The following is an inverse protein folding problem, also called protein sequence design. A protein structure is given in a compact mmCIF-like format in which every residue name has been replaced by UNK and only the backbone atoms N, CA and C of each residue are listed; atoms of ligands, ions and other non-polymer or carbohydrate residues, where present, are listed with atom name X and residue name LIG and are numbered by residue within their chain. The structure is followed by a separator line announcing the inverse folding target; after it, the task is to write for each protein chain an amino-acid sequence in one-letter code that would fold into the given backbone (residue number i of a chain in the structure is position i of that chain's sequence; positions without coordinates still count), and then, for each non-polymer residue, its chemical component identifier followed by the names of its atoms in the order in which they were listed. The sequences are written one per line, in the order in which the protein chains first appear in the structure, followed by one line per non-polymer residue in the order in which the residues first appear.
data_IF_418956610835
#
_entry.id   IF_418956610835
#
_cell.length_a   1.000
_cell.length_b   1.000
_cell.length_c   1.000
_cell.angle_alpha   90.00
_cell.angle_beta   90.00
_cell.angle_gamma   90.00
#
_symmetry.space_group_name_H-M   'P 1'
#
loop_
_entity.id
_entity.type
_entity.pdbx_description
1 polymer ?
#
# COMPACT_ATOMS: atom_id res chain seq x y z
N UNK A 1 12.30 -7.19 4.41
CA UNK A 1 11.00 -7.04 4.84
C UNK A 1 10.15 -7.84 5.06
N UNK A 2 9.48 -8.48 6.30
CA UNK A 2 8.31 -9.36 6.39
C UNK A 2 7.51 -8.41 7.21
N UNK A 3 6.04 -9.14 7.28
CA UNK A 3 5.13 -8.22 7.55
C UNK A 3 3.73 -9.27 7.96
N UNK A 4 3.90 -9.82 8.83
CA UNK A 4 2.44 -10.75 9.01
C UNK A 4 0.98 -9.56 9.20
N UNK A 5 0.04 -9.88 8.28
CA UNK A 5 -1.14 -9.28 8.15
C UNK A 5 -2.40 -10.00 9.41
N UNK A 6 -2.82 -8.98 10.30
CA UNK A 6 -3.84 -10.16 11.04
C UNK A 6 -4.99 -10.28 10.57
N UNK A 7 -5.38 -11.51 9.98
CA UNK A 7 -7.02 -12.02 9.90
C UNK A 7 -7.97 -11.06 9.74
N UNK A 8 -7.83 -10.62 11.18
CA UNK A 8 -9.17 -9.79 11.35
C UNK A 8 -8.89 -8.17 11.07
N UNK A 9 -7.78 -7.93 10.68
CA UNK A 9 -7.49 -6.35 10.00
C UNK A 9 -7.33 -6.56 8.03
N UNK A 10 -6.96 -8.04 7.81
CA UNK A 10 -6.88 -8.48 6.23
C UNK A 10 -7.92 -7.24 5.13
N UNK A 11 -8.97 -6.94 5.68
CA UNK A 11 -10.18 -6.67 5.11
C UNK A 11 -9.65 -4.91 4.73
N UNK A 12 -9.31 -4.17 6.40
CA UNK A 12 -9.08 -2.74 5.94
C UNK A 12 -7.97 -2.78 5.31
N UNK A 13 -6.84 -3.44 5.50
CA UNK A 13 -5.82 -3.49 4.21
C UNK A 13 -5.89 -3.67 3.14
N UNK A 14 -6.49 -4.38 3.13
CA UNK A 14 -7.38 -4.52 1.07
C UNK A 14 -7.88 -3.26 1.21
N UNK A 15 -8.72 -2.70 1.86
CA UNK A 15 -9.71 -1.52 1.70
C UNK A 15 -8.79 -0.26 1.36
N UNK A 16 -7.21 -0.41 1.83
CA UNK A 16 -6.31 0.94 2.04
C UNK A 16 -5.64 0.23 0.23
N UNK A 17 -5.36 -0.89 0.19
CA UNK A 17 -5.01 -1.10 -1.11
C UNK A 17 -5.79 -0.29 -2.67
N UNK A 18 -7.28 -0.72 -2.60
CA UNK A 18 -8.09 -0.34 -3.09
C UNK A 18 -7.88 1.27 -3.31
N UNK A 19 -7.96 2.07 -1.85
CA UNK A 19 -8.12 3.49 -1.75
C UNK A 19 -6.67 3.70 -2.88
N UNK A 20 -5.75 3.12 -2.44
CA UNK A 20 -4.40 3.74 -3.17
C UNK A 20 -4.82 3.45 -4.62
N UNK A 21 -4.98 2.45 -5.16
CA UNK A 21 -5.67 1.88 -6.91
C UNK A 21 -6.64 2.65 -7.33
N UNK A 22 -7.02 3.64 -6.39
CA UNK A 22 -8.19 4.13 -6.90
C UNK A 22 -7.40 5.55 -7.30
N UNK A 23 -6.62 6.09 -7.04
CA UNK A 23 -5.46 7.36 -7.36
C UNK A 23 -4.49 7.23 -7.96
N UNK A 24 -4.37 6.07 -8.22
CA UNK A 24 -2.83 5.78 -8.76
C UNK A 24 -2.75 4.27 -9.53
N UNK A 25 -2.14 4.15 -10.56
CA UNK A 25 -1.94 3.00 -11.13
C UNK A 25 -0.49 1.88 -10.27
N UNK A 26 -0.01 2.88 -9.31
CA UNK A 26 1.13 2.11 -8.67
C UNK A 26 1.11 2.59 -7.24
N UNK A 27 1.54 1.62 -6.75
CA UNK A 27 1.75 1.31 -5.26
C UNK A 27 3.12 1.72 -4.60
N UNK A 28 3.49 3.12 -3.95
CA UNK A 28 4.88 2.56 -2.99
C UNK A 28 4.76 2.39 -2.29
N UNK A 29 5.86 1.83 -1.76
CA UNK A 29 5.95 0.92 -0.27
C UNK A 29 6.90 1.30 0.84
N UNK A 30 6.85 1.75 1.67
CA UNK A 30 8.39 2.32 2.40
C UNK A 30 8.08 1.37 3.76
N UNK A 31 9.31 0.72 4.06
CA UNK A 31 9.16 -0.34 5.28
C UNK A 31 10.80 0.35 6.33
N UNK A 32 9.82 0.93 7.19
CA UNK A 32 10.73 1.57 8.09
C UNK A 32 10.56 0.55 9.31
N UNK A 33 11.85 0.85 10.77
CA UNK A 33 11.28 -0.38 11.93
C UNK A 33 10.21 0.19 12.73
N UNK A 34 9.89 0.69 12.73
CA UNK A 34 8.44 1.80 13.28
C UNK A 34 7.26 1.37 12.34
N UNK A 35 6.99 1.38 11.13
CA UNK A 35 6.11 1.14 10.22
C UNK A 35 6.57 1.01 9.15
N UNK A 36 5.46 0.69 8.35
CA UNK A 36 4.59 0.39 6.67
C UNK A 36 4.12 1.64 6.13
N UNK A 37 4.27 2.34 5.17
CA UNK A 37 4.18 3.75 3.98
C UNK A 37 3.40 3.35 3.19
N UNK A 38 2.45 3.13 2.98
CA UNK A 38 2.09 2.60 1.36
C UNK A 38 1.34 3.89 0.83
N UNK A 39 1.70 4.76 -0.05
CA UNK A 39 2.10 5.59 -0.89
C UNK A 39 1.44 5.64 -2.32
N UNK A 40 0.54 6.46 -2.94
CA UNK A 40 0.03 6.51 -4.39
C UNK A 40 -0.02 7.93 -4.67
N UNK A 41 -0.05 8.28 -6.14
CA UNK A 41 -0.25 9.71 -6.93
C UNK A 41 -0.59 9.62 -8.17
N UNK A 42 -1.27 10.29 -8.47
CA UNK A 42 -2.03 10.13 -9.98
C UNK A 42 -1.03 10.34 -11.43
N UNK A 43 -1.43 10.13 -12.26
CA UNK A 43 -0.63 10.38 -13.57
C UNK A 43 -0.18 11.91 -13.74
N UNK A 44 -0.58 12.88 -13.40
CA UNK A 44 -1.01 14.65 -13.72
C UNK A 44 0.01 14.57 -12.06
N UNK A 45 0.92 14.05 -11.19
CA UNK A 45 1.37 14.14 -9.72
C UNK A 45 0.41 15.39 -9.14
N UNK A 46 -1.04 15.75 -8.96
CA UNK A 46 -1.61 16.75 -8.86
C UNK A 46 -2.10 16.28 -7.25
N UNK A 47 -2.64 14.54 -7.25
CA UNK A 47 -3.22 14.44 -6.15
C UNK A 47 -1.85 13.26 -5.93
N UNK A 48 -2.04 12.80 -4.68
CA UNK A 48 -1.32 12.39 -3.21
C UNK A 48 -2.21 11.57 -2.39
N UNK A 49 -1.62 10.66 -2.21
CA UNK A 49 -2.19 9.48 -0.75
C UNK A 49 -1.17 8.88 -0.08
N UNK A 50 -1.00 9.09 1.06
CA UNK A 50 -0.20 7.92 1.74
C UNK A 50 -1.40 7.41 3.50
N UNK A 51 -1.19 6.25 3.41
CA UNK A 51 -1.62 5.61 4.49
C UNK A 51 -0.54 4.75 5.28
N UNK A 52 -0.36 5.21 6.59
CA UNK A 52 0.34 4.42 7.60
C UNK A 52 0.00 3.65 8.32
N UNK A 53 0.57 2.01 8.56
CA UNK A 53 0.37 1.16 9.18
C UNK A 53 2.21 1.22 10.45
N UNK A 54 1.33 1.37 11.83
CA UNK A 54 2.52 1.05 12.58
C UNK A 54 2.62 -0.45 12.64
N UNK A 55 4.15 -0.02 13.01
CA UNK A 55 4.72 -1.88 13.44
C UNK A 55 3.77 -2.79 14.53
N UNK A 56 3.26 -1.88 14.75
CA UNK A 56 2.12 -2.59 16.01
C UNK A 56 0.92 -3.19 15.73
N UNK A 57 0.73 -2.80 14.11
CA UNK A 57 -0.76 -3.24 13.67
C UNK A 57 -0.40 -4.91 12.70
N UNK A 58 0.99 -5.39 12.98
CA UNK A 58 1.13 -6.63 12.46
C UNK A 58 1.27 -7.27 13.38
N UNK A 59 1.09 -8.61 13.06
CA UNK A 59 1.62 -9.78 13.80
C UNK A 59 2.75 -10.38 14.23
N UNK A 60 3.61 -9.87 13.48
CA UNK A 60 4.91 -9.49 13.02
C UNK A 60 5.47 -8.97 11.82
N UNK A 61 6.45 -7.53 12.10
CA UNK A 61 6.88 -6.97 11.26
C UNK A 61 8.51 -6.71 11.75
N UNK A 62 9.08 -7.01 10.19
CA UNK A 62 10.34 -6.97 9.88
C UNK A 62 10.75 -6.14 8.76
N UNK A 63 11.67 -4.57 9.31
CA UNK A 63 11.47 -4.17 8.08
C UNK A 63 13.02 -4.72 7.00
N UNK A 64 13.39 -5.34 7.58
CA UNK A 64 15.00 -5.77 6.97
C UNK A 64 15.90 -5.00 5.75
N UNK A 65 16.31 -3.98 7.42
CA UNK A 65 16.94 -3.20 7.09
C UNK A 65 17.81 -3.03 7.83
N UNK A 66 19.10 -3.02 8.19
CA UNK A 66 20.13 -2.51 9.21
C UNK A 66 19.86 -0.67 9.87
N UNK A 67 20.00 -0.71 11.00
CA UNK A 67 19.13 0.34 11.53
C UNK A 67 19.31 1.73 10.85
N UNK A 68 18.07 2.10 10.72
CA UNK A 68 17.37 3.84 9.86
C UNK A 68 17.58 3.18 8.37
N UNK A 69 17.65 2.52 7.76
CA UNK A 69 17.49 2.28 6.11
C UNK A 69 16.09 1.40 6.17
N UNK A 70 15.64 2.34 5.60
CA UNK A 70 14.02 2.06 5.44
C UNK A 70 14.05 1.64 3.60
N UNK A 71 13.59 0.39 3.85
CA UNK A 71 13.19 -0.78 2.23
C UNK A 71 12.12 0.15 1.49
N UNK A 72 12.78 0.42 0.60
CA UNK A 72 10.64 1.48 -0.83
C UNK A 72 11.78 0.25 -2.24
N UNK A 73 9.90 -0.26 -2.34
CA UNK A 73 9.61 -0.01 -3.68
C UNK A 73 8.51 0.31 -4.37
N UNK A 74 8.39 0.26 -5.40
CA UNK A 74 7.25 0.41 -6.60
C UNK A 74 6.41 -0.53 -7.13
N UNK A 75 4.65 -1.22 -6.90
CA UNK A 75 4.33 -2.15 -7.43
C UNK A 75 3.08 -1.83 -8.32
N UNK A 76 2.51 -2.46 -9.02
CA UNK A 76 1.56 -1.84 -9.90
C UNK A 76 0.23 -2.07 -8.50
N UNK A 77 -0.45 -1.22 -8.63
CA UNK A 77 -1.73 -1.51 -7.93
C UNK A 77 -2.63 -2.20 -7.86
N UNK A 78 -2.64 -2.57 -9.58
CA UNK A 78 -3.92 -3.61 -9.68
C UNK A 78 -3.85 -5.15 -9.34
N UNK A 79 -2.15 -5.16 -9.61
CA UNK A 79 -1.82 -6.56 -9.39
C UNK A 79 -1.78 -6.88 -7.76
N UNK A 80 -1.14 -5.66 -7.13
CA UNK A 80 -0.99 -6.34 -5.58
C UNK A 80 -2.66 -6.33 -5.16
N UNK A 81 -3.32 -5.67 -4.98
CA UNK A 81 -4.99 -5.35 -4.69
C UNK A 81 -6.08 -6.56 -5.28
N UNK A 82 -5.17 -6.92 -6.51
CA UNK A 82 -5.97 -8.34 -6.77
C UNK A 82 -5.89 -9.63 -6.12
N UNK A 83 -5.00 -9.82 -5.68
CA UNK A 83 -4.63 -10.91 -4.90
C UNK A 83 -5.33 -10.78 -3.24
N UNK A 84 -5.82 -9.58 -3.08
CA UNK A 84 -6.50 -9.74 -2.02
C UNK A 84 -8.22 -9.17 -2.22
N UNK A 85 -8.56 -9.43 -3.33
CA UNK A 85 -9.99 -9.65 -3.65
C UNK A 85 -10.65 -10.79 -3.86
N UNK A 86 -9.88 -11.91 -3.20
CA UNK A 86 -9.97 -13.20 -2.97
C UNK A 86 -10.71 -13.20 -1.61
N UNK A 87 -11.62 -14.62 -0.96
CA UNK A 87 -12.14 -14.49 0.11
C UNK A 87 -11.47 -14.29 1.35
N UNK A 88 -11.17 -13.18 1.91
CA UNK A 88 -10.13 -12.68 2.80
C UNK A 88 -10.72 -13.24 4.46
N UNK A 89 -12.05 -13.76 4.15
CA UNK A 89 -12.36 -14.07 5.16
C UNK A 89 -12.55 -15.91 5.26
N UNK A 90 -11.51 -16.41 4.76
CA UNK A 90 -10.83 -17.73 5.15
C UNK A 90 -9.38 -17.33 5.31
N UNK A 91 -9.04 -16.45 5.26
CA UNK A 91 -7.42 -16.46 5.40
C UNK A 91 -6.97 -16.30 7.21
N UNK A 92 -6.55 -17.52 7.44
CA UNK A 92 -6.03 -17.55 8.43
C UNK A 92 -4.65 -16.49 8.77
N UNK A 93 -3.74 -16.80 8.28
CA UNK A 93 -2.96 -15.95 8.33
C UNK A 93 -1.94 -15.30 7.31
N UNK A 94 -1.84 -13.94 6.56
CA UNK A 94 -1.29 -13.18 5.45
C UNK A 94 0.13 -12.99 5.52
N UNK A 95 0.92 -13.15 5.05
CA UNK A 95 2.99 -12.30 5.03
C UNK A 95 3.00 -12.49 4.25
N UNK A 96 3.04 -10.88 4.21
CA UNK A 96 4.33 -10.10 2.99
C UNK A 96 5.56 -10.16 2.85
N UNK A 97 6.48 -10.64 2.09
CA UNK A 97 7.83 -11.04 2.38
C UNK A 97 7.97 -10.24 0.59
N UNK A 98 9.13 -9.61 0.99
CA UNK A 98 10.32 -9.07 -0.15
C UNK A 98 11.74 -10.06 0.00
N UNK A 99 11.83 -10.83 -1.17
CA UNK A 99 12.37 -11.76 -1.75
C UNK A 99 13.30 -10.89 -2.52
N UNK A 100 14.73 -10.53 -2.51
CA UNK A 100 15.76 -10.34 -3.12
C UNK A 100 16.38 -11.20 -3.67
N UNK A 101 17.24 -11.56 -4.68
CA UNK A 101 18.35 -12.06 -5.31
C UNK A 101 19.88 -11.28 -4.76
N UNK A 102 19.95 -11.88 -3.93
CA UNK A 102 21.30 -11.56 -3.28
C UNK A 102 22.67 -11.79 -4.33
N UNK A 103 22.46 -13.06 -5.35
CA UNK A 103 23.64 -13.51 -6.43
C UNK A 103 23.31 -13.73 -7.73
N UNK A 104 23.82 -13.39 -8.74
CA UNK A 104 23.89 -14.10 -9.89
C UNK A 104 24.19 -15.26 -9.82
N UNK A 105 23.35 -16.45 -9.86
CA UNK A 105 24.14 -17.49 -10.26
C UNK A 105 24.60 -18.05 -11.51
N UNK A 106 26.08 -18.10 -10.92
CA UNK A 106 26.83 -18.75 -12.22
C UNK A 106 26.46 -20.29 -12.27
N UNK A 107 25.43 -20.68 -13.70
CA UNK A 107 25.24 -21.97 -13.93
C UNK A 107 26.43 -21.90 -15.15
N UNK A 108 27.31 -23.02 -14.88
CA UNK A 108 28.16 -23.35 -15.88
C UNK A 108 27.82 -23.31 -17.58
N UNK A 109 28.02 -22.23 -18.32
CA UNK A 109 28.15 -22.13 -19.66
C UNK A 109 27.00 -21.59 -20.14
N UNK A 110 26.37 -20.23 -19.98
CA UNK A 110 25.67 -19.89 -20.87
C UNK A 110 24.39 -19.04 -20.11
N UNK A 111 24.87 -17.63 -20.37
CA UNK A 111 23.86 -16.71 -19.85
C UNK A 111 23.65 -16.92 -18.18
N UNK A 112 24.24 -15.71 -17.46
CA UNK A 112 24.02 -15.43 -16.04
C UNK A 112 22.54 -14.72 -16.30
N UNK A 113 21.30 -16.23 -14.89
CA UNK A 113 20.31 -15.51 -14.79
C UNK A 113 20.12 -15.00 -13.57
N UNK A 114 20.01 -13.54 -13.87
CA UNK A 114 19.66 -12.39 -12.84
C UNK A 114 18.76 -12.95 -11.83
N UNK A 115 18.57 -13.04 -10.44
CA UNK A 115 17.65 -13.46 -9.84
C UNK A 115 16.55 -12.97 -9.62
N UNK A 116 15.20 -13.01 -9.29
CA UNK A 116 14.19 -12.00 -9.19
C UNK A 116 13.83 -11.50 -8.16
N UNK A 117 14.05 -10.40 -8.05
CA UNK A 117 12.95 -9.41 -6.80
C UNK A 117 11.76 -9.57 -6.99
N UNK A 118 11.23 -10.38 -6.22
CA UNK A 118 9.73 -10.40 -5.85
C UNK A 118 9.19 -9.97 -4.32
N UNK A 119 8.06 -9.28 -4.67
CA UNK A 119 7.04 -9.15 -3.73
C UNK A 119 6.26 -10.45 -3.35
N UNK A 120 6.56 -11.02 -2.70
CA UNK A 120 5.56 -12.24 -1.94
C UNK A 120 4.63 -12.74 -1.38
N UNK A 121 3.69 -12.54 -1.64
CA UNK A 121 2.04 -12.84 -0.38
C UNK A 121 1.96 -13.99 -0.50
N UNK A 122 2.08 -14.41 1.04
CA UNK A 122 1.69 -15.80 1.34
C UNK A 122 0.30 -15.91 2.09
N UNK A 123 -0.79 -16.25 1.96
CA UNK A 123 -1.54 -16.69 2.19
C UNK A 123 -2.15 -18.21 2.62
N UNK A 124 -2.36 -18.21 3.84
CA UNK A 124 -2.86 -19.98 4.20
C UNK A 124 -4.42 -19.39 4.87
N UNK A 125 -5.41 -20.43 4.42
CA UNK A 125 -6.84 -20.49 4.64
C UNK A 125 -6.93 -21.81 5.21
N UNK A 126 -8.18 -21.72 5.86
CA UNK A 126 -8.85 -22.58 6.68
C UNK A 126 -8.55 -24.07 5.72
N UNK A 127 -8.49 -24.77 6.35
CA UNK A 127 -8.35 -26.47 5.72
C UNK A 127 -6.92 -26.37 5.21
N UNK A 128 -5.95 -25.79 5.62
CA UNK A 128 -4.31 -26.03 4.93
C UNK A 128 -4.58 -25.73 3.72
N UNK A 129 -5.27 -24.80 2.65
CA UNK A 129 -4.97 -24.50 1.53
C UNK A 129 -4.45 -23.19 1.46
N UNK A 130 -3.18 -23.83 0.83
CA UNK A 130 -1.90 -22.24 1.08
C UNK A 130 -2.00 -21.71 -0.70
N UNK A 131 -1.97 -20.35 -0.98
CA UNK A 131 -1.99 -19.55 -1.68
C UNK A 131 -0.64 -18.43 -1.71
N UNK A 132 0.16 -18.40 -2.57
CA UNK A 132 1.36 -17.17 -3.17
C UNK A 132 1.66 -17.01 -4.32
N UNK A 133 1.36 -15.51 -4.49
CA UNK A 133 1.53 -14.90 -5.13
C UNK A 133 3.00 -13.95 -5.12
N UNK A 134 3.47 -13.74 -6.23
CA UNK A 134 4.95 -13.25 -5.96
C UNK A 134 4.20 -12.57 -7.45
N UNK A 135 4.71 -10.68 -6.93
CA UNK A 135 4.50 -9.75 -8.09
C UNK A 135 6.15 -9.31 -7.97
N UNK A 136 6.70 -8.77 -9.19
CA UNK A 136 7.85 -8.05 -9.69
C UNK A 136 7.85 -6.66 -9.14
N UNK A 137 8.37 -6.15 -8.11
CA UNK A 137 8.53 -4.50 -7.86
C UNK A 137 9.77 -4.56 -8.11
N UNK A 138 9.49 -2.84 -8.22
CA UNK A 138 10.57 -1.72 -8.73
C UNK A 138 11.77 -1.19 -7.41
N UNK A 139 12.80 -1.09 -7.22
CA UNK A 139 13.84 -0.13 -6.34
C UNK A 139 13.32 1.16 -6.52
N UNK A 140 12.63 1.85 -5.62
CA UNK A 140 13.13 2.99 -6.05
C UNK A 140 13.20 4.38 -4.75
N UNK A 141 13.29 5.31 -5.10
CA UNK A 141 13.26 5.97 -4.40
C UNK A 141 12.74 6.53 -3.30
N UNK A 142 13.07 7.82 -2.24
CA UNK A 142 11.92 8.33 -1.40
C UNK A 142 11.04 8.93 -2.43
N UNK A 143 9.53 8.10 -1.81
CA UNK A 143 8.51 8.75 -2.27
C UNK A 143 7.78 9.92 -1.15
N UNK A 144 7.82 10.63 -1.35
CA UNK A 144 6.58 11.95 -0.25
C UNK A 144 6.94 13.03 -0.92
N UNK A 145 5.78 13.84 -0.64
CA UNK A 145 5.54 15.03 -0.76
C UNK A 145 5.46 16.17 -0.40
N UNK A 146 5.96 17.32 -0.58
CA UNK A 146 5.75 17.97 0.49
C UNK A 146 4.73 19.11 0.71
N UNK A 147 4.36 18.87 1.90
CA UNK A 147 3.03 19.18 2.22
C UNK A 147 3.17 19.24 3.78
N UNK A 148 2.19 20.74 4.58
CA UNK A 148 2.19 21.15 6.11
C UNK A 148 0.78 21.31 6.39
N UNK A 149 0.25 20.27 6.90
CA UNK A 149 -1.39 20.78 7.39
C UNK A 149 -0.95 22.01 8.41
N UNK A 150 -0.03 22.47 9.00
CA UNK A 150 -0.28 23.88 9.80
C UNK A 150 -0.28 25.09 9.03
N UNK A 151 0.28 24.73 7.41
CA UNK A 151 -0.33 26.28 6.60
C UNK A 151 -1.47 26.41 6.20
N UNK A 152 -2.01 24.81 6.61
CA UNK A 152 -3.54 25.49 5.88
C UNK A 152 -4.57 26.41 6.50
N UNK A 153 -4.89 27.34 6.28
CA UNK A 153 -5.86 28.36 6.61
C UNK A 153 -7.35 28.14 7.09
N UNK A 154 -8.02 27.28 6.48
CA UNK A 154 -9.05 26.49 6.37
C UNK A 154 -8.65 25.39 6.88
N UNK A 155 -9.64 24.70 8.57
CA UNK A 155 -9.65 23.50 9.06
C UNK A 155 -10.72 23.08 8.93
N UNK A 156 -11.64 21.52 8.76
CA UNK A 156 -13.12 21.03 9.17
C UNK A 156 -12.59 19.61 9.41
N UNK A 157 -13.75 19.38 9.99
CA UNK A 157 -13.57 17.88 10.41
C UNK A 157 -15.47 17.55 10.11
N UNK A 158 -15.71 16.15 9.47
CA UNK A 158 -17.10 15.89 9.31
C UNK A 158 -16.56 14.25 9.24
N UNK A 159 -17.44 13.48 10.31
CA UNK A 159 -17.67 12.38 10.02
C UNK A 159 -17.39 11.87 8.93
N UNK A 160 -16.84 10.72 7.94
CA UNK A 160 -16.58 10.03 6.74
C UNK A 160 -18.11 9.89 6.27
N UNK A 161 -19.13 9.19 7.14
CA UNK A 161 -20.09 9.00 6.31
C UNK A 161 -21.54 10.09 6.09
N UNK A 162 -21.25 11.26 6.63
CA UNK A 162 -22.28 12.45 6.20
C UNK A 162 -21.27 13.46 5.16
N UNK A 163 -19.86 13.45 5.03
CA UNK A 163 -18.72 13.18 4.07
C UNK A 163 -19.16 12.99 2.55
N UNK A 164 -19.65 11.13 2.61
CA UNK A 164 -20.12 10.70 1.64
C UNK A 164 -21.58 10.71 1.44
N UNK A 165 -22.44 11.20 2.07
CA UNK A 165 -23.88 11.38 2.07
C UNK A 165 -23.73 12.87 1.16
N UNK A 166 -22.93 13.61 1.35
CA UNK A 166 -22.36 15.28 0.56
C UNK A 166 -22.32 14.76 -0.56
N UNK A 167 -21.12 13.94 -0.76
CA UNK A 167 -20.73 13.58 -2.19
C UNK A 167 -21.79 13.05 -2.94
N UNK A 168 -22.76 11.86 -2.89
CA UNK A 168 -23.92 11.48 -2.67
C UNK A 168 -24.98 12.34 -3.54
N UNK A 169 -24.82 13.46 -2.73
CA UNK A 169 -26.00 14.51 -4.18
C UNK A 169 -25.61 14.68 -5.88
N UNK A 170 -24.29 14.71 -5.41
CA UNK A 170 -24.12 14.99 -6.90
C UNK A 170 -23.80 13.96 -7.98
N UNK A 171 -23.89 14.53 -9.42
CA UNK A 171 -23.96 13.28 -10.20
C UNK A 171 -22.82 12.60 -9.89
N UNK A 172 -22.91 11.21 -10.48
CA UNK A 172 -21.69 10.86 -10.32
C UNK A 172 -20.67 10.93 -11.69
N UNK A 173 -21.08 11.90 -12.50
CA UNK A 173 -19.66 12.21 -13.35
C UNK A 173 -19.48 13.43 -13.28
N UNK A 174 -19.78 14.25 -12.04
CA UNK A 174 -19.20 15.20 -11.80
C UNK A 174 -17.87 15.39 -11.56
N UNK A 175 -16.69 15.81 -12.06
CA UNK A 175 -15.29 15.86 -12.39
C UNK A 175 -14.96 16.55 -11.33
N UNK A 176 -15.70 17.70 -11.11
CA UNK A 176 -15.24 18.62 -9.70
C UNK A 176 -16.22 18.94 -8.45
N UNK A 177 -16.01 19.13 -7.81
CA UNK A 177 -16.61 19.62 -6.16
C UNK A 177 -16.32 21.25 -5.89
N UNK A 178 -16.59 22.34 -5.53
CA UNK A 178 -16.23 23.16 -5.28
C UNK A 178 -16.38 23.57 -3.62
N UNK A 179 -15.66 23.23 -2.57
CA UNK A 179 -15.91 23.44 -1.45
C UNK A 179 -15.61 24.66 -0.71
N UNK A 180 -16.73 25.79 -0.73
CA UNK A 180 -16.30 26.95 0.06
C UNK A 180 -16.86 27.03 2.17
N UNK A 181 -15.70 27.57 2.11
CA UNK A 181 -15.41 28.18 3.64
C UNK A 181 -15.80 29.61 3.64
N UNK A 182 -17.05 29.75 4.39
CA UNK A 182 -17.12 31.58 4.95
C UNK A 182 -17.06 31.66 6.58
N UNK A 183 -16.82 32.45 6.54
CA UNK A 183 -16.92 33.14 8.04
C UNK A 183 -18.39 33.86 7.74
N UNK A 184 -19.02 33.08 9.11
CA UNK A 184 -20.18 34.01 9.14
C UNK A 184 -19.62 35.26 10.26
N UNK A 185 -20.16 36.34 10.09
CA UNK A 185 -20.06 37.68 10.88
C UNK A 185 -21.24 37.77 12.20
#
# INVERSE_FOLDING_TARGET
MEAEVPASSLKTFYRALQCLGSIGEDIWVEARADRLELMGKNAAQSAYAKITFPAAFFDAYDAGGADDTAFRCRVQARQLAGIFRARTHAVERCVLRIEQSAEPVRVGGGSARQGECRLVVHMEYQQRVCRTHRLFYEVCETFHSTYDRRDCKGRWRVPAAHAAAWVAHFARRAEELTLRMTQTD
#
